data_IF_528104619611
#
_entry.id   IF_528104619611
#
_cell.length_a   1.000
_cell.length_b   1.000
_cell.length_c   1.000
_cell.angle_alpha   90.00
_cell.angle_beta   90.00
_cell.angle_gamma   90.00
#
_symmetry.space_group_name_H-M   'P 1'
#
loop_
_entity.id
_entity.type
_entity.pdbx_description
1 polymer ?
#
# COMPACT_ATOMS: atom_id res chain seq x y z
N UNK A 1 -18.77 61.23 -22.02
CA UNK A 1 -18.61 59.87 -21.95
C UNK A 1 -19.91 58.97 -21.77
N UNK A 2 -20.24 58.34 -23.20
CA UNK A 2 -21.76 58.12 -23.05
C UNK A 2 -21.50 56.43 -21.88
N UNK A 3 -22.79 56.64 -21.34
CA UNK A 3 -22.67 55.65 -20.07
C UNK A 3 -21.95 54.09 -20.30
N UNK A 4 -21.85 53.54 -21.56
CA UNK A 4 -21.38 52.38 -21.83
C UNK A 4 -19.89 52.19 -21.79
N UNK A 5 -19.16 53.44 -21.99
CA UNK A 5 -17.76 53.89 -22.33
C UNK A 5 -17.08 53.97 -20.78
N UNK A 6 -18.17 54.52 -19.70
CA UNK A 6 -17.84 54.39 -18.20
C UNK A 6 -17.69 52.53 -18.11
N UNK A 7 -18.68 52.32 -18.04
CA UNK A 7 -18.76 50.90 -17.71
C UNK A 7 -17.18 49.81 -18.37
N UNK A 8 -17.19 50.32 -19.95
CA UNK A 8 -16.27 49.76 -20.09
C UNK A 8 -14.91 49.62 -19.57
N UNK A 9 -14.41 50.58 -19.15
CA UNK A 9 -13.32 51.11 -18.55
C UNK A 9 -13.03 50.66 -16.87
N UNK A 10 -14.42 50.34 -16.01
CA UNK A 10 -14.31 49.79 -15.15
C UNK A 10 -14.60 48.05 -14.93
N UNK A 11 -15.04 47.53 -16.33
CA UNK A 11 -14.43 46.37 -16.85
C UNK A 11 -13.05 46.26 -16.88
N UNK A 12 -12.12 47.19 -17.72
CA UNK A 12 -11.08 46.83 -17.67
C UNK A 12 -9.87 47.51 -16.56
N UNK A 13 -11.04 47.58 -15.59
CA UNK A 13 -9.99 48.17 -14.21
C UNK A 13 -10.26 47.13 -12.80
N UNK A 14 -10.86 45.86 -13.58
CA UNK A 14 -11.53 44.93 -12.90
C UNK A 14 -12.65 44.42 -11.99
N UNK A 15 -13.66 44.88 -12.84
CA UNK A 15 -14.98 45.07 -12.38
C UNK A 15 -15.85 44.08 -13.35
N UNK A 16 -16.48 43.00 -12.67
CA UNK A 16 -17.32 42.53 -13.47
C UNK A 16 -19.15 42.76 -13.72
N UNK A 17 -19.38 43.56 -14.81
CA UNK A 17 -20.53 44.45 -15.26
C UNK A 17 -20.66 43.32 -16.83
N UNK A 18 -22.03 43.14 -16.55
CA UNK A 18 -22.81 41.82 -17.61
C UNK A 18 -24.20 43.28 -18.31
N UNK A 19 -23.93 43.42 -19.88
CA UNK A 19 -24.54 44.38 -20.11
C UNK A 19 -26.21 43.57 -21.03
N UNK A 20 -27.05 43.93 -20.53
CA UNK A 20 -28.50 43.14 -21.60
C UNK A 20 -27.96 43.55 -23.09
N UNK A 21 -29.27 42.98 -24.08
CA UNK A 21 -29.06 42.98 -25.26
C UNK A 21 -29.04 44.42 -25.89
N UNK A 22 -29.34 45.20 -24.93
CA UNK A 22 -29.60 47.13 -25.12
C UNK A 22 -28.48 47.51 -24.73
N UNK A 23 -27.18 46.82 -24.22
CA UNK A 23 -26.30 47.67 -23.45
C UNK A 23 -26.59 48.54 -22.51
N UNK A 24 -27.35 47.97 -21.55
CA UNK A 24 -27.32 48.46 -19.86
C UNK A 24 -26.89 47.71 -19.25
N UNK A 25 -26.06 48.30 -18.56
CA UNK A 25 -25.64 47.90 -17.41
C UNK A 25 -26.05 46.64 -16.85
N UNK A 26 -26.11 45.51 -16.68
CA UNK A 26 -26.73 44.75 -15.27
C UNK A 26 -25.64 45.00 -13.88
N UNK A 27 -26.10 45.23 -12.58
CA UNK A 27 -25.59 44.87 -11.53
C UNK A 27 -25.33 42.96 -11.45
N UNK A 28 -23.81 42.80 -11.13
CA UNK A 28 -23.68 41.77 -10.77
C UNK A 28 -24.66 40.75 -10.06
N UNK A 29 -25.29 39.87 -10.44
CA UNK A 29 -26.03 38.73 -9.48
C UNK A 29 -26.05 38.85 -8.29
N UNK A 30 -26.87 39.28 -7.22
CA UNK A 30 -27.00 38.68 -6.32
C UNK A 30 -25.87 37.29 -5.92
N UNK A 31 -25.09 37.00 -4.79
CA UNK A 31 -24.68 35.79 -4.07
C UNK A 31 -25.08 35.14 -3.02
N UNK A 32 -25.29 34.22 -2.97
CA UNK A 32 -25.98 33.66 -1.74
C UNK A 32 -25.00 32.64 -0.87
N UNK A 33 -24.18 32.75 0.48
CA UNK A 33 -24.03 31.77 0.88
C UNK A 33 -24.16 30.46 1.21
N UNK A 34 -23.68 29.41 0.50
CA UNK A 34 -24.54 27.83 0.40
C UNK A 34 -23.30 27.11 1.28
N UNK A 35 -23.57 26.92 2.63
CA UNK A 35 -23.02 26.17 3.74
C UNK A 35 -23.42 24.20 3.50
N UNK A 36 -22.66 23.70 3.49
CA UNK A 36 -22.59 22.03 3.64
C UNK A 36 -22.25 21.66 5.15
N UNK A 37 -22.85 20.64 5.26
CA UNK A 37 -22.83 20.05 6.57
C UNK A 37 -22.80 18.54 6.27
N UNK A 38 -21.70 17.50 6.30
CA UNK A 38 -21.67 16.46 6.14
C UNK A 38 -21.99 15.61 7.13
N UNK A 39 -22.28 14.61 7.06
CA UNK A 39 -22.51 13.96 8.38
C UNK A 39 -22.15 12.30 7.58
N UNK A 40 -21.81 11.65 9.03
CA UNK A 40 -21.54 11.72 9.99
C UNK A 40 -19.83 12.60 10.18
N UNK A 41 -19.82 13.05 11.30
CA UNK A 41 -18.78 14.13 11.22
C UNK A 41 -17.30 13.83 11.32
N UNK A 42 -16.94 12.77 11.62
CA UNK A 42 -16.00 12.08 11.84
C UNK A 42 -15.78 11.54 10.30
N UNK A 43 -16.03 11.69 9.54
CA UNK A 43 -15.17 11.51 7.59
C UNK A 43 -14.37 12.09 7.36
N UNK A 44 -13.36 11.21 7.05
CA UNK A 44 -12.20 11.69 6.73
C UNK A 44 -12.24 12.00 4.96
N UNK A 45 -11.29 13.03 4.18
CA UNK A 45 -10.93 13.07 3.23
C UNK A 45 -12.42 13.46 2.53
N UNK A 46 -13.04 13.97 3.10
CA UNK A 46 -14.45 14.86 2.40
C UNK A 46 -13.97 15.72 1.39
N UNK A 47 -14.26 15.70 0.08
CA UNK A 47 -14.39 16.53 -0.96
C UNK A 47 -15.83 16.71 -1.24
N UNK A 48 -15.95 18.21 -1.58
CA UNK A 48 -17.19 18.54 -1.78
C UNK A 48 -16.75 19.19 -3.43
N UNK A 49 -17.79 19.13 -4.64
CA UNK A 49 -17.70 19.71 -5.22
C UNK A 49 -19.27 20.30 -6.10
N UNK A 50 -18.71 21.59 -6.38
CA UNK A 50 -20.24 22.21 -7.07
C UNK A 50 -20.20 21.87 -8.63
N UNK A 51 -21.08 21.69 -9.58
CA UNK A 51 -21.15 21.41 -10.72
C UNK A 51 -19.16 21.47 -11.48
N UNK A 52 -18.93 20.27 -10.54
CA UNK A 52 -17.22 19.42 -10.80
C UNK A 52 -16.46 20.19 -10.50
N UNK A 53 -16.77 21.60 -9.41
CA UNK A 53 -15.86 22.09 -9.07
C UNK A 53 -15.55 22.18 -7.91
N UNK A 54 -14.36 21.55 -7.04
CA UNK A 54 -14.01 21.28 -5.65
C UNK A 54 -14.29 23.05 -4.77
N UNK A 55 -15.04 22.81 -3.54
CA UNK A 55 -15.52 23.75 -3.06
C UNK A 55 -15.02 23.36 -1.39
N UNK A 56 -14.86 24.23 -0.31
CA UNK A 56 -14.41 24.62 0.69
C UNK A 56 -16.34 24.05 1.57
N UNK A 57 -16.22 24.24 2.78
CA UNK A 57 -17.33 23.70 3.36
C UNK A 57 -18.66 24.95 3.43
N UNK A 58 -18.17 25.97 2.65
CA UNK A 58 -19.06 27.04 1.96
C UNK A 58 -18.72 27.61 0.78
N UNK A 59 -19.52 28.34 -0.12
CA UNK A 59 -19.50 28.73 -0.88
C UNK A 59 -20.51 29.74 -1.47
N UNK A 60 -19.99 30.97 -1.95
CA UNK A 60 -21.18 32.05 -3.14
C UNK A 60 -21.80 31.87 -4.08
N UNK A 61 -22.86 31.37 -4.43
CA UNK A 61 -24.01 31.02 -5.43
C UNK A 61 -24.73 32.07 -5.72
N UNK A 62 -24.51 32.06 -7.03
CA UNK A 62 -26.19 32.98 -7.84
C UNK A 62 -26.83 31.98 -7.20
N UNK A 63 -28.65 32.40 -7.89
CA UNK A 63 -29.54 31.83 -7.59
C UNK A 63 -29.94 31.03 -8.96
N UNK A 64 -29.68 29.87 -8.72
CA UNK A 64 -30.19 28.73 -9.75
C UNK A 64 -29.89 27.36 -8.90
N UNK A 65 -29.96 26.49 -9.95
CA UNK A 65 -29.75 24.79 -9.20
C UNK A 65 -28.12 24.68 -10.08
N UNK A 66 -27.71 24.03 -9.13
CA UNK A 66 -26.13 23.26 -9.07
C UNK A 66 -26.04 21.82 -8.62
N UNK A 67 -25.70 21.10 -9.81
CA UNK A 67 -24.85 19.38 -8.83
C UNK A 67 -23.94 19.96 -7.55
N UNK A 68 -24.46 18.73 -6.57
CA UNK A 68 -23.55 19.19 -5.92
C UNK A 68 -23.16 16.97 -5.47
N UNK A 69 -21.82 17.03 -5.58
CA UNK A 69 -21.26 15.69 -5.28
C UNK A 69 -20.52 15.80 -4.25
N UNK A 70 -20.72 14.68 -3.48
CA UNK A 70 -19.55 14.87 -2.09
C UNK A 70 -19.28 13.29 -1.95
N UNK A 71 -17.80 13.18 -2.10
CA UNK A 71 -17.01 11.78 -1.82
C UNK A 71 -16.31 12.06 -0.58
N UNK A 72 -16.21 10.75 -0.02
CA UNK A 72 -15.38 10.88 1.99
C UNK A 72 -15.04 9.13 1.65
N UNK A 73 -14.10 8.80 2.28
CA UNK A 73 -13.22 7.64 2.88
C UNK A 73 -14.46 6.57 3.53
N UNK A 74 -14.34 5.61 2.42
CA UNK A 74 -15.11 4.84 2.55
C UNK A 74 -16.82 4.86 2.46
N UNK A 75 -17.13 5.86 1.67
CA UNK A 75 -18.86 5.83 1.66
C UNK A 75 -18.82 6.16 -0.16
N UNK A 76 -20.33 5.82 -0.18
CA UNK A 76 -20.89 5.80 -1.54
C UNK A 76 -20.59 7.49 -1.79
N UNK A 77 -20.17 7.43 -3.08
CA UNK A 77 -20.33 9.04 -3.42
C UNK A 77 -22.19 9.74 -3.58
N UNK A 78 -21.78 10.80 -2.88
CA UNK A 78 -23.46 11.37 -2.81
C UNK A 78 -23.17 12.50 -4.00
N UNK A 79 -24.80 12.03 -4.39
CA UNK A 79 -24.90 13.06 -5.99
C UNK A 79 -26.39 13.82 -5.56
N UNK A 80 -26.31 14.71 -5.95
CA UNK A 80 -27.63 15.60 -5.73
C UNK A 80 -27.85 16.96 -6.84
N UNK A 81 -29.27 17.58 -7.10
CA UNK A 81 -29.25 18.77 -7.15
C UNK A 81 -29.94 19.70 -6.17
N UNK A 82 -28.94 20.63 -6.28
CA UNK A 82 -29.38 21.89 -5.48
C UNK A 82 -30.06 23.30 -5.31
N UNK A 83 -31.23 23.82 -5.10
CA UNK A 83 -31.54 24.97 -5.69
C UNK A 83 -31.22 26.20 -4.85
N UNK A 84 -30.56 27.21 -5.40
CA UNK A 84 -30.48 28.30 -4.74
C UNK A 84 -31.83 29.57 -4.94
N UNK A 85 -32.24 29.99 -4.02
CA UNK A 85 -33.41 31.38 -4.17
C UNK A 85 -33.09 32.16 -3.86
N UNK A 86 -33.58 33.41 -4.12
CA UNK A 86 -33.37 34.47 -3.95
C UNK A 86 -34.16 35.24 -2.83
N UNK A 87 -35.20 34.47 -1.95
CA UNK A 87 -35.65 34.60 -1.15
C UNK A 87 -34.97 34.11 0.50
N UNK A 88 -33.46 33.35 0.38
CA UNK A 88 -33.08 33.33 1.57
C UNK A 88 -31.73 34.21 1.60
N UNK A 89 -31.10 34.26 2.40
CA UNK A 89 -29.96 35.49 2.58
C UNK A 89 -28.83 34.13 2.51
N UNK A 90 -29.08 33.18 3.65
CA UNK A 90 -28.16 31.42 3.60
C UNK A 90 -28.94 30.17 3.23
N UNK A 91 -28.16 29.39 2.64
CA UNK A 91 -28.56 27.87 2.47
C UNK A 91 -27.81 27.08 3.00
N UNK A 92 -28.23 26.07 4.04
CA UNK A 92 -27.89 24.85 4.63
C UNK A 92 -28.20 23.78 3.88
N UNK A 93 -27.14 23.27 3.57
CA UNK A 93 -27.18 21.76 2.62
C UNK A 93 -26.89 20.76 3.70
N UNK A 94 -27.33 19.83 4.19
CA UNK A 94 -27.34 18.69 4.83
C UNK A 94 -27.19 17.61 3.94
N UNK A 95 -25.95 17.15 4.64
CA UNK A 95 -26.01 15.32 3.39
C UNK A 95 -25.38 14.61 4.29
N UNK A 96 -26.00 13.47 4.32
CA UNK A 96 -25.90 12.22 4.99
C UNK A 96 -25.42 11.28 3.76
N UNK A 97 -23.80 11.31 4.37
CA UNK A 97 -23.23 9.81 3.77
C UNK A 97 -23.23 8.85 3.81
N UNK A 98 -23.32 7.78 3.10
CA UNK A 98 -23.40 6.17 3.53
C UNK A 98 -22.41 5.54 3.35
N UNK A 99 -21.49 4.81 4.44
CA UNK A 99 -20.80 3.65 4.48
C UNK A 99 -20.96 2.86 3.35
N UNK A 100 -19.69 2.22 2.80
CA UNK A 100 -19.66 1.13 1.78
C UNK A 100 -20.08 0.05 2.39
N UNK A 101 -20.71 -1.12 1.93
CA UNK A 101 -21.24 -2.06 2.49
C UNK A 101 -19.75 -3.01 3.30
N UNK A 102 -19.72 -3.47 4.11
CA UNK A 102 -18.31 -4.68 4.46
C UNK A 102 -18.13 -5.73 3.55
N UNK A 103 -17.02 -6.18 3.51
CA UNK A 103 -17.04 -7.32 2.14
C UNK A 103 -16.97 -8.83 2.84
N UNK A 104 -17.99 -9.43 2.91
CA UNK A 104 -18.63 -10.78 3.72
C UNK A 104 -17.93 -12.18 2.40
N UNK A 105 -17.36 -11.79 1.70
CA UNK A 105 -16.44 -12.80 0.94
C UNK A 105 -15.67 -14.07 1.33
N UNK A 106 -14.92 -13.52 2.62
CA UNK A 106 -14.65 -14.63 3.85
C UNK A 106 -15.47 -15.13 4.79
N UNK A 107 -16.61 -14.37 4.81
CA UNK A 107 -17.76 -15.32 5.63
C UNK A 107 -18.28 -16.24 4.88
N UNK A 108 -18.42 -15.81 3.51
CA UNK A 108 -19.19 -16.87 2.15
C UNK A 108 -18.47 -17.72 2.41
N UNK A 109 -17.26 -18.15 1.82
CA UNK A 109 -16.21 -19.05 2.01
C UNK A 109 -15.90 -19.83 3.43
N UNK A 110 -16.35 -19.23 4.46
CA UNK A 110 -16.50 -19.75 5.79
C UNK A 110 -17.82 -20.93 5.45
N UNK A 111 -18.82 -20.24 5.36
CA UNK A 111 -20.12 -20.63 5.12
C UNK A 111 -20.18 -22.08 3.61
N UNK A 112 -19.57 -21.62 3.03
CA UNK A 112 -19.82 -22.82 1.85
C UNK A 112 -18.87 -24.04 2.64
N UNK A 113 -17.80 -23.61 2.97
CA UNK A 113 -17.31 -25.10 3.62
C UNK A 113 -17.57 -25.86 4.88
N UNK A 114 -18.93 -25.11 5.30
CA UNK A 114 -19.20 -25.59 6.23
C UNK A 114 -20.32 -26.33 5.51
N UNK A 115 -21.27 -26.21 4.71
CA UNK A 115 -22.34 -26.10 4.60
C UNK A 115 -21.76 -27.72 3.58
N UNK A 116 -20.60 -27.85 3.04
CA UNK A 116 -19.84 -28.97 2.37
C UNK A 116 -19.77 -29.85 3.53
N UNK A 117 -19.72 -29.80 4.79
CA UNK A 117 -19.82 -31.07 5.52
C UNK A 117 -20.74 -31.43 5.30
N UNK A 118 -20.71 -32.95 5.83
CA UNK A 118 -21.56 -34.10 5.96
C UNK A 118 -21.99 -34.68 7.82
N UNK A 119 -22.57 -33.43 8.24
CA UNK A 119 -22.94 -33.63 9.89
C UNK A 119 -23.26 -34.89 10.60
N UNK A 120 -23.72 -35.68 9.85
CA UNK A 120 -23.97 -36.68 10.00
C UNK A 120 -22.34 -37.95 10.72
N UNK A 121 -21.45 -36.87 9.73
CA UNK A 121 -20.10 -37.95 10.18
C UNK A 121 -19.05 -37.29 11.28
N UNK A 122 -19.81 -36.54 12.41
CA UNK A 122 -19.48 -35.43 13.47
C UNK A 122 -19.96 -35.88 14.91
N UNK A 123 -19.33 -35.83 15.85
CA UNK A 123 -19.78 -36.22 17.14
C UNK A 123 -20.72 -34.85 17.92
N UNK A 124 -20.77 -33.61 17.56
CA UNK A 124 -21.53 -32.51 17.55
C UNK A 124 -21.56 -31.26 16.51
N UNK A 125 -22.84 -30.59 15.99
CA UNK A 125 -22.24 -30.08 14.81
C UNK A 125 -23.04 -28.85 15.25
N UNK A 126 -23.41 -28.61 16.27
CA UNK A 126 -23.71 -27.61 17.01
C UNK A 126 -23.40 -26.39 16.62
N UNK A 127 -21.80 -26.61 16.88
CA UNK A 127 -20.92 -25.24 17.17
C UNK A 127 -20.82 -24.72 15.75
N UNK A 128 -20.66 -25.46 14.72
CA UNK A 128 -20.83 -24.63 13.37
C UNK A 128 -22.10 -24.41 12.70
N UNK A 129 -23.38 -24.51 13.34
CA UNK A 129 -24.81 -24.58 13.24
C UNK A 129 -25.11 -22.73 13.98
N UNK A 130 -24.58 -23.00 14.94
CA UNK A 130 -24.29 -21.50 15.43
C UNK A 130 -23.37 -20.55 14.99
N UNK A 131 -22.00 -20.89 14.60
CA UNK A 131 -21.92 -20.00 14.52
C UNK A 131 -22.01 -19.37 13.15
N UNK A 132 -22.40 -20.26 11.75
CA UNK A 132 -23.32 -19.70 10.65
C UNK A 132 -24.44 -19.02 10.83
N UNK A 133 -25.45 -19.16 12.28
CA UNK A 133 -26.41 -18.63 12.67
C UNK A 133 -26.43 -17.10 13.06
N UNK A 134 -24.90 -16.97 13.91
CA UNK A 134 -24.73 -15.90 14.59
C UNK A 134 -24.15 -14.60 13.24
N UNK A 135 -24.49 -15.08 12.45
CA UNK A 135 -23.72 -14.20 11.05
C UNK A 135 -24.94 -12.91 10.60
N UNK A 136 -24.42 -11.82 10.89
CA UNK A 136 -25.39 -10.63 10.59
C UNK A 136 -24.53 -9.97 9.55
N UNK A 137 -25.56 -9.86 8.98
CA UNK A 137 -25.05 -8.91 6.99
C UNK A 137 -25.32 -7.70 6.81
N UNK A 138 -25.92 -6.89 8.10
CA UNK A 138 -25.93 -5.30 7.62
C UNK A 138 -24.79 -4.70 8.10
N UNK A 139 -23.74 -5.29 8.10
CA UNK A 139 -22.08 -4.21 8.65
C UNK A 139 -21.53 -3.50 7.63
N UNK A 140 -21.32 -2.05 7.90
CA UNK A 140 -20.48 -1.49 6.69
C UNK A 140 -18.89 -1.79 7.18
N UNK A 141 -18.18 -0.96 6.21
CA UNK A 141 -16.94 -0.91 6.23
C UNK A 141 -16.35 -0.75 7.28
N UNK A 142 -16.44 0.30 8.15
CA UNK A 142 -15.93 0.65 9.56
C UNK A 142 -16.20 -0.42 10.19
N UNK A 143 -16.94 -1.45 10.08
CA UNK A 143 -17.01 -2.76 10.92
C UNK A 143 -16.70 -4.23 10.44
N UNK A 144 -15.39 -3.89 9.36
CA UNK A 144 -14.94 -5.11 8.30
C UNK A 144 -14.55 -5.58 9.89
N UNK A 145 -13.80 -5.76 10.72
CA UNK A 145 -13.41 -6.23 11.56
C UNK A 145 -14.39 -7.29 12.59
N UNK A 146 -15.45 -6.78 12.67
CA UNK A 146 -16.43 -7.80 13.10
C UNK A 146 -16.97 -8.75 12.32
N UNK A 147 -16.98 -8.65 11.07
CA UNK A 147 -17.44 -9.19 9.65
C UNK A 147 -16.51 -10.09 9.45
N UNK A 148 -15.04 -9.91 9.88
CA UNK A 148 -13.44 -11.24 9.72
C UNK A 148 -13.84 -12.11 11.23
N UNK A 149 -14.07 -11.30 12.07
CA UNK A 149 -14.55 -12.53 13.48
C UNK A 149 -15.32 -13.38 13.23
N UNK A 150 -16.66 -13.28 12.58
CA UNK A 150 -17.49 -13.87 12.11
C UNK A 150 -17.19 -15.25 10.95
N UNK A 151 -16.39 -14.70 10.29
CA UNK A 151 -15.73 -15.86 9.31
C UNK A 151 -14.74 -16.66 10.42
N UNK A 152 -14.44 -16.00 10.81
CA UNK A 152 -13.24 -16.82 11.96
C UNK A 152 -14.02 -17.51 12.97
N UNK A 153 -15.16 -16.95 13.28
CA UNK A 153 -15.55 -18.28 14.39
C UNK A 153 -16.41 -19.42 14.07
N UNK A 154 -16.73 -19.39 12.82
CA UNK A 154 -16.90 -20.00 11.40
C UNK A 154 -16.04 -21.39 11.63
N UNK A 155 -14.77 -20.56 11.10
CA UNK A 155 -13.93 -21.35 10.70
C UNK A 155 -13.20 -22.60 12.13
N UNK A 156 -12.93 -21.98 12.91
CA UNK A 156 -13.03 -21.97 14.47
C UNK A 156 -13.98 -23.37 14.77
N UNK A 157 -15.13 -23.05 14.37
CA UNK A 157 -15.82 -24.05 15.07
C UNK A 157 -15.83 -25.26 13.79
N UNK A 158 -15.94 -24.91 12.79
CA UNK A 158 -15.58 -26.75 11.45
C UNK A 158 -14.30 -27.27 12.23
N UNK A 159 -13.06 -26.29 12.65
CA UNK A 159 -11.66 -26.69 12.74
C UNK A 159 -12.11 -27.51 14.77
N UNK A 160 -12.99 -27.28 14.70
CA UNK A 160 -13.22 -27.90 16.71
C UNK A 160 -14.34 -29.49 16.33
N UNK A 161 -14.61 -29.94 14.93
CA UNK A 161 -15.53 -30.68 14.98
C UNK A 161 -14.32 -32.16 14.94
N UNK A 162 -15.16 -33.12 15.92
CA UNK A 162 -14.85 -34.28 16.32
C UNK A 162 -15.43 -35.53 15.00
N UNK A 163 -14.68 -36.14 14.44
CA UNK A 163 -15.67 -36.89 13.63
C UNK A 163 -16.23 -38.46 14.42
N UNK A 164 -17.33 -38.68 13.90
CA UNK A 164 -18.10 -40.08 14.89
C UNK A 164 -17.17 -41.19 14.06
N UNK A 165 -16.51 -41.89 15.22
CA UNK A 165 -15.54 -43.32 15.18
C UNK A 165 -16.69 -44.32 14.41
N UNK A 166 -16.73 -44.05 13.02
CA UNK A 166 -17.49 -45.51 12.34
C UNK A 166 -17.50 -46.68 12.60
N UNK A 167 -18.29 -47.52 13.23
CA UNK A 167 -18.38 -48.76 13.97
C UNK A 167 -17.97 -49.44 12.72
N UNK A 168 -16.53 -49.89 12.50
CA UNK A 168 -16.54 -50.54 11.10
C UNK A 168 -14.96 -50.28 11.25
N UNK A 169 -13.94 -51.48 11.15
CA UNK A 169 -13.21 -52.59 11.31
C UNK A 169 -11.97 -51.58 10.38
N UNK A 170 -11.96 -50.66 9.75
CA UNK A 170 -10.96 -49.77 9.11
C UNK A 170 -11.05 -48.17 8.56
N UNK A 171 -11.28 -47.56 10.00
CA UNK A 171 -10.78 -46.06 9.80
C UNK A 171 -9.47 -45.92 10.55
N UNK A 172 -8.67 -45.09 10.32
CA UNK A 172 -7.02 -45.36 10.56
C UNK A 172 -7.45 -44.23 11.77
N UNK A 173 -6.78 -44.49 13.28
CA UNK A 173 -6.90 -43.27 14.22
C UNK A 173 -6.59 -42.39 14.01
N UNK A 174 -7.54 -41.03 14.42
CA UNK A 174 -7.04 -39.75 14.16
C UNK A 174 -6.04 -38.82 15.63
N UNK A 175 -5.29 -38.58 15.17
CA UNK A 175 -3.84 -37.98 16.54
C UNK A 175 -3.99 -36.25 16.39
N UNK A 176 -4.11 -36.01 17.59
CA UNK A 176 -4.35 -34.45 18.15
C UNK A 176 -2.82 -33.67 17.43
N UNK A 177 -3.14 -32.67 17.07
CA UNK A 177 -2.45 -31.61 16.55
C UNK A 177 -2.25 -30.46 17.93
N UNK A 178 -1.20 -30.60 18.59
CA UNK A 178 -1.54 -29.11 19.87
C UNK A 178 -0.39 -28.17 19.71
N UNK A 179 -0.89 -26.93 19.58
CA UNK A 179 -0.44 -26.00 19.53
C UNK A 179 0.24 -25.57 21.10
N UNK A 180 1.30 -25.25 21.14
CA UNK A 180 1.85 -24.42 22.13
C UNK A 180 1.05 -23.38 22.79
N UNK A 181 0.97 -23.40 24.30
CA UNK A 181 0.08 -22.51 24.90
C UNK A 181 1.13 -21.12 25.74
N UNK A 182 2.29 -21.17 24.99
CA UNK A 182 3.62 -20.18 25.74
C UNK A 182 4.07 -19.46 24.31
N UNK A 183 3.53 -19.49 23.00
CA UNK A 183 3.58 -18.17 22.16
C UNK A 183 3.86 -17.30 22.29
N UNK A 184 4.64 -16.09 22.14
CA UNK A 184 4.60 -14.82 22.51
C UNK A 184 4.76 -14.16 21.07
N UNK A 185 4.02 -13.23 20.85
CA UNK A 185 4.62 -11.89 19.61
C UNK A 185 4.80 -12.35 18.42
N UNK A 186 2.99 -13.30 18.68
CA UNK A 186 3.22 -13.75 16.99
C UNK A 186 1.61 -15.06 17.66
N UNK A 187 1.32 -15.50 16.91
CA UNK A 187 0.18 -16.28 16.62
C UNK A 187 0.71 -17.74 15.84
N UNK A 188 0.29 -18.71 16.22
CA UNK A 188 0.41 -20.19 15.39
C UNK A 188 -1.02 -20.57 15.08
N UNK A 189 -1.38 -21.47 14.47
CA UNK A 189 -2.75 -21.65 14.14
C UNK A 189 -2.44 -23.12 13.44
N UNK A 190 -3.15 -24.15 13.42
CA UNK A 190 -3.48 -25.20 12.43
C UNK A 190 -4.46 -25.18 12.04
N UNK A 191 -5.24 -25.78 11.06
CA UNK A 191 -6.32 -25.83 9.89
C UNK A 191 -7.15 -26.79 10.56
N UNK A 192 -7.09 -27.69 11.45
CA UNK A 192 -7.52 -29.11 12.20
C UNK A 192 -7.20 -29.38 13.81
N UNK A 193 -7.53 -30.05 14.26
CA UNK A 193 -6.85 -30.23 15.89
C UNK A 193 -7.00 -31.52 15.48
N UNK A 194 -7.42 -32.80 14.53
CA UNK A 194 -6.97 -34.12 14.63
C UNK A 194 -6.59 -34.32 13.34
N UNK A 195 -5.58 -35.11 12.64
CA UNK A 195 -5.62 -35.44 11.98
C UNK A 195 -5.73 -37.62 11.59
N UNK A 196 -5.45 -38.18 10.77
CA UNK A 196 -4.91 -39.30 10.80
C UNK A 196 -3.46 -39.67 10.01
N UNK A 197 -3.16 -40.52 9.99
CA UNK A 197 -1.63 -40.82 9.84
C UNK A 197 -1.73 -40.50 7.94
N UNK A 198 -0.70 -39.82 7.60
CA UNK A 198 -0.58 -39.25 6.18
C UNK A 198 -1.21 -37.87 5.72
N UNK A 199 -2.25 -37.42 6.84
CA UNK A 199 -3.00 -36.27 6.22
C UNK A 199 -1.87 -35.26 6.44
N UNK A 200 -2.21 -34.30 5.30
CA UNK A 200 -1.55 -32.95 5.39
C UNK A 200 -2.27 -31.91 5.85
N UNK A 201 -1.22 -31.16 6.75
CA UNK A 201 -1.82 -30.62 8.21
C UNK A 201 -0.81 -29.60 7.28
N UNK A 202 -1.35 -27.96 8.12
CA UNK A 202 -1.13 -26.84 7.66
C UNK A 202 -1.14 -26.12 9.02
N UNK A 203 -0.32 -25.50 8.77
CA UNK A 203 -0.06 -24.28 10.32
C UNK A 203 0.39 -22.91 9.76
N UNK A 204 -0.62 -22.21 10.22
CA UNK A 204 -0.50 -20.81 9.90
C UNK A 204 0.41 -20.14 11.01
N UNK A 205 1.48 -19.07 10.57
CA UNK A 205 2.37 -18.35 11.61
C UNK A 205 2.11 -16.61 11.46
N UNK A 206 1.43 -16.16 11.95
CA UNK A 206 1.52 -14.84 12.29
C UNK A 206 2.11 -14.15 13.02
N UNK A 207 3.65 -13.61 12.72
CA UNK A 207 3.93 -12.53 13.64
C UNK A 207 3.62 -11.32 14.13
N UNK A 208 3.10 -10.79 15.19
CA UNK A 208 2.82 -9.47 15.86
C UNK A 208 4.10 -8.23 15.26
N UNK A 209 3.26 -7.32 15.08
CA UNK A 209 3.89 -5.85 14.77
C UNK A 209 5.64 -5.91 15.24
N UNK A 210 6.67 -5.67 14.22
CA UNK A 210 7.76 -5.19 14.83
C UNK A 210 8.61 -6.83 15.37
N UNK A 211 7.66 -7.84 14.84
CA UNK A 211 8.55 -9.08 15.08
C UNK A 211 8.53 -9.94 14.06
N UNK A 212 9.18 -11.36 13.74
CA UNK A 212 9.60 -12.00 12.75
C UNK A 212 9.68 -13.30 13.50
N UNK A 213 8.82 -14.58 12.43
CA UNK A 213 9.24 -15.96 13.23
C UNK A 213 10.54 -16.03 13.12
N UNK A 214 11.07 -16.61 14.68
CA UNK A 214 12.42 -17.06 14.88
C UNK A 214 12.80 -18.70 14.45
N UNK A 215 11.49 -19.46 15.15
CA UNK A 215 11.94 -20.73 15.19
C UNK A 215 10.74 -21.45 14.91
N UNK A 216 10.27 -22.45 14.52
CA UNK A 216 9.03 -23.10 14.14
C UNK A 216 9.02 -24.73 13.43
N UNK A 217 8.74 -25.71 15.04
CA UNK A 217 9.31 -26.70 14.80
C UNK A 217 7.57 -27.32 15.06
N UNK A 218 7.33 -28.82 15.01
CA UNK A 218 6.60 -29.75 14.82
C UNK A 218 7.28 -30.69 15.14
N UNK A 219 6.81 -31.20 16.52
CA UNK A 219 7.24 -32.74 16.81
C UNK A 219 6.31 -33.83 17.47
N UNK A 220 6.79 -35.12 17.05
CA UNK A 220 5.98 -36.12 17.42
C UNK A 220 5.93 -36.66 18.92
N UNK A 221 5.43 -37.59 19.22
CA UNK A 221 5.14 -37.98 20.82
C UNK A 221 5.82 -38.58 21.71
N UNK A 222 7.25 -39.01 20.67
CA UNK A 222 8.45 -39.02 20.95
C UNK A 222 10.10 -38.00 20.76
N UNK A 223 9.35 -36.48 20.79
CA UNK A 223 10.03 -35.39 20.50
C UNK A 223 11.00 -35.39 19.15
N UNK A 224 10.59 -36.53 18.19
CA UNK A 224 11.32 -36.20 16.77
C UNK A 224 10.90 -35.02 16.17
N UNK A 225 11.83 -33.99 15.80
CA UNK A 225 11.16 -33.51 14.91
C UNK A 225 10.44 -33.12 13.42
N UNK A 226 9.59 -33.24 13.00
CA UNK A 226 8.98 -33.15 11.42
C UNK A 226 9.51 -32.48 10.68
N UNK A 227 9.44 -33.12 9.25
CA UNK A 227 10.05 -32.24 8.03
C UNK A 227 8.63 -30.97 8.27
N UNK A 228 9.18 -29.99 7.83
CA UNK A 228 8.00 -29.05 7.25
C UNK A 228 8.88 -28.50 6.31
N UNK A 229 7.28 -28.48 5.18
CA UNK A 229 7.50 -27.79 3.82
C UNK A 229 6.67 -26.27 3.98
N UNK A 230 7.85 -25.14 3.57
CA UNK A 230 7.53 -23.62 3.37
C UNK A 230 6.36 -23.69 2.19
N UNK A 231 4.91 -22.63 2.23
CA UNK A 231 4.28 -22.64 0.94
C UNK A 231 4.45 -21.18 1.08
N UNK A 232 4.76 -20.46 1.61
CA UNK A 232 5.19 -18.95 1.75
C UNK A 232 3.73 -18.14 2.22
N UNK A 233 3.58 -17.19 2.68
CA UNK A 233 3.35 -16.15 3.44
C UNK A 233 2.39 -16.64 4.75
N UNK A 234 3.79 -17.22 5.36
CA UNK A 234 3.12 -17.97 6.75
C UNK A 234 2.76 -19.24 7.19
N UNK A 235 2.35 -19.77 5.79
CA UNK A 235 2.20 -21.17 5.78
C UNK A 235 3.15 -22.95 5.66
N UNK A 236 3.01 -23.13 6.12
CA UNK A 236 3.78 -24.78 6.74
C UNK A 236 3.08 -25.74 6.45
N UNK A 237 3.52 -26.95 5.75
CA UNK A 237 2.75 -27.89 5.95
C UNK A 237 3.31 -28.66 6.12
N UNK A 238 2.98 -30.01 6.77
CA UNK A 238 3.56 -31.74 7.36
C UNK A 238 2.72 -32.66 7.30
N UNK A 239 3.20 -33.73 6.75
CA UNK A 239 2.45 -34.89 7.20
C UNK A 239 2.22 -35.38 8.35
N UNK A 240 1.14 -35.94 9.06
CA UNK A 240 0.70 -36.11 10.22
C UNK A 240 1.61 -37.60 10.71
N UNK A 241 2.19 -37.90 11.65
CA UNK A 241 2.65 -39.44 12.08
C UNK A 241 1.59 -40.15 12.45
N UNK A 242 2.09 -41.08 12.80
CA UNK A 242 0.87 -41.93 13.78
C UNK A 242 1.30 -41.98 15.43
N UNK A 243 0.79 -40.04 15.64
CA UNK A 243 0.48 -40.04 17.05
C UNK A 243 0.46 -38.68 17.15
N UNK A 244 0.43 -38.05 18.39
CA UNK A 244 0.09 -36.58 18.99
C UNK A 244 1.63 -35.92 18.21
N UNK A 245 0.91 -34.85 18.03
CA UNK A 245 2.11 -33.81 17.31
C UNK A 245 1.92 -32.25 17.85
N UNK A 246 2.99 -31.74 18.68
CA UNK A 246 3.36 -30.76 18.96
C UNK A 246 3.85 -29.52 18.26
N UNK A 247 3.47 -28.39 18.20
CA UNK A 247 3.76 -27.28 17.16
C UNK A 247 3.84 -26.42 18.10
N UNK A 248 5.40 -26.02 18.34
CA UNK A 248 6.07 -24.83 18.89
C UNK A 248 6.70 -23.94 18.11
N UNK A 249 6.86 -22.68 18.04
CA UNK A 249 7.22 -21.21 17.67
C UNK A 249 7.70 -20.13 18.29
N UNK A 250 8.93 -19.88 18.18
CA UNK A 250 9.18 -18.45 19.05
C UNK A 250 9.41 -17.40 17.76
N UNK A 251 9.19 -15.72 18.32
CA UNK A 251 9.66 -15.04 17.38
C UNK A 251 10.24 -14.04 17.71
N UNK A 252 11.14 -13.30 17.11
CA UNK A 252 12.25 -12.79 17.41
C UNK A 252 11.79 -11.39 17.00
N UNK A 253 12.45 -10.01 17.72
CA UNK A 253 12.02 -8.77 17.18
C UNK A 253 12.84 -8.42 16.05
N UNK A 254 11.80 -8.12 14.63
CA UNK A 254 12.81 -7.72 13.79
C UNK A 254 13.80 -6.38 13.84
N UNK A 255 15.09 -6.34 13.31
CA UNK A 255 15.66 -5.30 13.41
C UNK A 255 15.61 -4.34 12.59
N UNK A 256 15.80 -3.42 13.30
CA UNK A 256 14.91 -1.93 13.15
C UNK A 256 16.79 -1.46 12.07
N UNK A 257 16.56 0.04 11.30
CA UNK A 257 17.38 0.71 10.84
C UNK A 257 18.59 0.76 11.81
N UNK A 258 17.84 1.20 13.22
CA UNK A 258 19.49 1.27 14.08
C UNK A 258 20.06 0.21 14.49
N UNK A 259 19.73 -0.85 13.99
CA UNK A 259 20.32 -2.04 14.52
C UNK A 259 21.02 -2.68 13.50
N UNK A 260 21.14 -1.46 12.21
CA UNK A 260 22.39 -2.04 11.36
C UNK A 260 23.16 -0.78 11.24
N UNK A 261 22.57 0.21 11.40
CA UNK A 261 23.27 1.91 11.46
C UNK A 261 23.25 2.83 12.80
N UNK A 262 24.15 3.45 13.04
CA UNK A 262 23.88 3.64 14.34
C UNK A 262 23.66 5.40 14.21
N UNK A 263 23.73 5.82 12.65
CA UNK A 263 23.47 7.05 12.61
C UNK A 263 22.34 7.12 11.43
N UNK A 264 20.99 6.20 12.12
CA UNK A 264 19.47 5.64 11.54
C UNK A 264 19.03 6.45 12.34
N UNK A 265 18.33 7.43 12.90
CA UNK A 265 17.36 7.34 13.89
C UNK A 265 15.91 6.22 13.67
N UNK A 266 15.69 6.19 14.79
CA UNK A 266 14.24 5.24 14.49
C UNK A 266 13.19 5.94 13.78
N UNK A 267 12.65 7.08 13.98
CA UNK A 267 12.02 8.34 14.42
C UNK A 267 12.22 8.47 12.32
N UNK A 268 13.05 8.59 11.33
CA UNK A 268 13.39 9.35 10.84
C UNK A 268 12.56 8.83 9.48
N UNK A 269 12.11 9.93 8.80
CA UNK A 269 11.22 9.12 7.42
C UNK A 269 12.01 8.49 6.23
N UNK A 270 13.28 8.11 6.48
CA UNK A 270 13.93 6.90 5.77
C UNK A 270 14.20 5.65 6.34
N UNK A 271 13.54 5.48 7.75
CA UNK A 271 13.99 4.60 8.50
C UNK A 271 13.56 2.99 8.23
N UNK A 272 12.41 2.53 7.78
CA UNK A 272 12.01 1.77 7.12
C UNK A 272 12.48 1.52 5.98
N UNK A 273 12.82 2.04 4.94
CA UNK A 273 13.15 1.95 3.96
C UNK A 273 14.87 1.61 4.14
N UNK A 274 16.05 2.00 4.93
CA UNK A 274 17.40 1.64 5.57
C UNK A 274 17.25 0.06 6.01
N UNK A 275 16.14 -0.09 6.68
CA UNK A 275 15.45 -1.52 7.28
C UNK A 275 15.78 -2.54 6.54
N UNK A 276 14.74 -2.09 5.48
CA UNK A 276 14.53 -2.94 4.19
C UNK A 276 15.41 -3.28 3.25
N UNK A 277 16.60 -2.01 3.04
CA UNK A 277 17.72 -1.95 1.91
C UNK A 277 18.73 -3.05 3.03
N UNK A 278 18.86 -2.89 3.65
CA UNK A 278 19.66 -3.54 4.77
C UNK A 278 19.55 -5.41 4.93
N UNK A 279 17.97 -5.57 5.62
CA UNK A 279 17.70 -6.80 5.61
C UNK A 279 17.84 -7.58 4.20
N UNK A 280 17.64 -7.10 3.06
CA UNK A 280 17.73 -7.02 1.42
C UNK A 280 18.95 -7.31 0.85
N UNK A 281 19.82 -6.71 1.56
CA UNK A 281 21.56 -7.07 0.98
C UNK A 281 21.67 -5.82 0.18
N UNK A 282 20.56 -4.82 -0.44
CA UNK A 282 20.69 -3.72 -1.13
C UNK A 282 21.63 -2.63 -0.73
N UNK A 283 21.92 -2.55 0.85
CA UNK A 283 23.07 -1.45 1.18
C UNK A 283 23.54 -2.12 2.30
N UNK A 284 25.11 -2.12 2.28
CA UNK A 284 25.94 -2.54 3.46
C UNK A 284 26.12 -0.78 4.28
N UNK A 285 25.66 0.15 3.86
CA UNK A 285 25.94 1.09 4.63
C UNK A 285 27.58 1.59 3.70
N UNK A 286 28.24 2.55 4.58
CA UNK A 286 29.64 3.45 4.12
C UNK A 286 30.44 2.93 5.08
N UNK A 287 30.41 2.09 5.40
CA UNK A 287 31.36 1.38 6.50
C UNK A 287 31.38 2.13 8.04
N UNK A 288 31.63 1.55 9.12
CA UNK A 288 31.96 1.45 10.46
C UNK A 288 30.72 1.94 10.82
N UNK A 289 29.79 1.03 10.34
CA UNK A 289 28.33 0.75 10.88
C UNK A 289 27.56 1.96 10.84
N UNK A 290 27.65 2.61 9.73
CA UNK A 290 27.10 3.87 9.19
C UNK A 290 26.73 3.64 7.66
N UNK A 291 25.33 4.08 7.60
CA UNK A 291 24.88 4.30 6.58
C UNK A 291 24.84 5.34 5.69
N UNK A 292 25.30 6.87 5.95
CA UNK A 292 25.72 7.88 5.71
C UNK A 292 24.29 8.62 4.99
N UNK A 293 23.47 8.78 5.80
CA UNK A 293 21.80 8.77 4.87
C UNK A 293 22.09 10.41 4.23
N UNK A 294 22.86 11.68 4.85
CA UNK A 294 22.69 13.06 4.29
C UNK A 294 23.95 12.81 3.18
N UNK A 295 24.26 12.06 3.08
CA UNK A 295 25.70 12.03 2.34
C UNK A 295 25.36 11.91 0.84
N UNK A 296 25.54 12.55 -0.80
CA UNK A 296 25.53 12.74 -1.80
C UNK A 296 25.44 11.55 -2.45
N UNK A 297 24.24 10.76 -3.34
CA UNK A 297 24.10 9.49 -3.42
C UNK A 297 24.85 9.18 -5.04
N UNK A 298 25.63 8.73 -5.57
CA UNK A 298 26.60 8.57 -6.51
C UNK A 298 26.29 7.48 -7.64
N UNK A 299 26.30 7.77 -8.72
CA UNK A 299 25.70 7.37 -10.11
C UNK A 299 26.20 5.82 -9.88
N UNK A 300 27.59 5.40 -9.23
CA UNK A 300 27.87 4.14 -9.06
C UNK A 300 27.09 3.41 -7.82
N UNK A 301 26.30 4.33 -7.07
CA UNK A 301 25.96 4.19 -6.21
C UNK A 301 24.10 3.43 -6.24
N UNK A 302 23.89 4.61 -6.72
CA UNK A 302 22.23 3.62 -7.49
C UNK A 302 22.08 2.89 -8.07
N UNK A 303 22.78 2.98 -9.32
CA UNK A 303 22.88 1.53 -9.93
C UNK A 303 22.72 -0.10 -9.46
N UNK A 304 23.95 0.28 -8.13
CA UNK A 304 24.47 -1.11 -7.57
C UNK A 304 23.29 -1.65 -6.64
N UNK A 305 22.18 0.04 -5.96
CA UNK A 305 21.38 -0.50 -4.97
C UNK A 305 20.17 -1.22 -6.35
N UNK A 306 20.15 -0.45 -7.38
CA UNK A 306 18.93 -0.99 -8.10
C UNK A 306 19.38 -2.46 -8.64
N UNK A 307 20.58 -3.01 -9.09
CA UNK A 307 21.16 -4.61 -9.38
C UNK A 307 20.99 -5.03 -8.41
N UNK A 308 21.20 -5.03 -7.02
CA UNK A 308 21.21 -5.97 -5.93
C UNK A 308 19.74 -5.70 -5.57
N UNK A 309 18.77 -4.74 -5.70
CA UNK A 309 17.15 -5.00 -5.55
C UNK A 309 16.42 -5.99 -6.68
N UNK A 310 16.99 -6.17 -7.98
CA UNK A 310 16.86 -7.24 -9.29
C UNK A 310 17.43 -8.37 -8.62
N UNK A 311 17.90 -8.75 -7.36
CA UNK A 311 18.14 -10.00 -6.71
C UNK A 311 20.47 -9.84 -7.37
N UNK A 312 20.69 -8.96 -8.04
CA UNK A 312 22.40 -9.06 -8.76
C UNK A 312 22.59 -9.65 -9.47
N UNK A 313 21.30 -9.86 -10.96
CA UNK A 313 21.65 -11.22 -11.96
C UNK A 313 23.15 -10.67 -13.01
N UNK A 314 23.87 -11.56 -12.79
CA UNK A 314 24.79 -11.90 -13.89
C UNK A 314 25.13 -11.09 -15.11
N UNK A 315 25.51 -9.99 -15.51
CA UNK A 315 25.26 -9.62 -17.19
C UNK A 315 26.36 -10.43 -17.59
N UNK A 316 25.73 -10.15 -19.25
CA UNK A 316 25.97 -10.97 -19.82
C UNK A 316 27.30 -10.74 -20.60
N UNK A 317 27.81 -9.73 -20.37
CA UNK A 317 29.01 -8.77 -20.89
C UNK A 317 29.19 -7.67 -19.91
N UNK A 318 30.72 -7.29 -19.71
CA UNK A 318 31.41 -6.23 -18.94
C UNK A 318 30.88 -4.85 -20.05
N UNK A 319 30.31 -4.13 -19.07
CA UNK A 319 30.63 -2.69 -19.68
C UNK A 319 31.52 -2.07 -20.22
N UNK A 320 32.01 -0.89 -21.06
CA UNK A 320 32.78 -0.73 -22.27
C UNK A 320 33.34 0.64 -22.36
N UNK A 321 32.86 1.31 -20.92
CA UNK A 321 32.95 2.74 -20.34
C UNK A 321 34.29 2.40 -19.84
N UNK A 322 35.22 3.73 -20.30
CA UNK A 322 36.18 3.88 -20.20
C UNK A 322 36.51 4.14 -18.57
N UNK A 323 35.64 4.72 -17.87
CA UNK A 323 35.71 5.45 -16.43
C UNK A 323 35.67 3.73 -15.29
N UNK A 324 35.08 2.63 -15.74
CA UNK A 324 34.80 1.67 -14.90
C UNK A 324 35.67 0.47 -15.05
N UNK A 325 36.39 0.56 -14.19
CA UNK A 325 37.31 -0.51 -13.63
C UNK A 325 36.59 -1.88 -13.72
N UNK A 326 37.17 -3.23 -14.28
CA UNK A 326 36.38 -4.80 -14.35
C UNK A 326 36.52 -4.86 -12.47
N UNK A 327 37.48 -4.46 -12.34
CA UNK A 327 37.66 -5.04 -10.27
C UNK A 327 36.43 -3.84 -9.34
N UNK A 328 35.80 -2.90 -9.92
CA UNK A 328 35.47 -2.19 -9.20
C UNK A 328 34.09 -2.83 -8.75
N UNK A 329 33.87 -2.30 -7.09
CA UNK A 329 31.99 -3.24 -6.84
C UNK A 329 31.34 -2.67 -7.39
N UNK A 330 31.09 -2.10 -8.05
CA UNK A 330 29.64 -1.57 -9.05
C UNK A 330 29.81 -1.93 -10.60
N UNK A 331 31.06 -2.75 -11.38
CA UNK A 331 31.13 -2.99 -12.50
C UNK A 331 30.10 -3.76 -12.65
N UNK A 332 29.57 -4.77 -12.50
CA UNK A 332 28.41 -5.60 -13.00
C UNK A 332 27.01 -5.08 -12.76
N UNK A 333 26.73 -4.46 -11.59
CA UNK A 333 25.89 -3.23 -11.72
C UNK A 333 25.87 -2.38 -12.98
N UNK A 334 26.38 -1.70 -13.14
CA UNK A 334 26.93 -1.18 -14.38
C UNK A 334 26.68 -1.82 -15.51
N UNK A 335 27.39 -2.92 -15.69
CA UNK A 335 27.00 -3.75 -17.07
C UNK A 335 25.79 -4.22 -17.37
N UNK A 336 25.00 -4.56 -16.06
CA UNK A 336 23.78 -5.04 -15.68
C UNK A 336 22.56 -3.79 -16.28
N UNK A 337 23.38 -2.66 -15.75
CA UNK A 337 22.57 -1.23 -16.35
C UNK A 337 22.32 -0.78 -17.77
N UNK A 338 23.60 -1.23 -18.19
CA UNK A 338 23.66 -0.80 -19.40
C UNK A 338 23.27 -2.00 -20.22
N UNK A 339 22.99 -3.04 -19.83
CA UNK A 339 22.35 -4.28 -20.63
C UNK A 339 20.88 -4.63 -20.92
N UNK A 340 20.30 -3.45 -20.01
CA UNK A 340 18.58 -3.14 -19.32
C UNK A 340 18.04 -2.13 -19.91
N UNK A 341 18.61 -0.89 -20.66
CA UNK A 341 18.78 0.20 -21.18
C UNK A 341 18.36 1.17 -19.67
N UNK A 342 19.14 1.06 -18.95
CA UNK A 342 18.63 1.95 -17.71
C UNK A 342 19.55 3.30 -18.01
N UNK A 343 20.97 2.76 -18.57
CA UNK A 343 21.39 3.90 -18.67
C UNK A 343 22.62 3.56 -19.71
N UNK A 344 22.73 4.77 -20.75
CA UNK A 344 23.66 5.07 -21.82
C UNK A 344 25.26 5.68 -21.57
N UNK A 345 25.21 6.12 -20.09
CA UNK A 345 26.12 6.88 -19.57
C UNK A 345 26.40 8.28 -19.52
N UNK A 346 27.37 9.12 -19.87
CA UNK A 346 27.37 10.52 -19.64
C UNK A 346 27.94 11.00 -20.80
N UNK A 347 28.15 10.36 -21.92
CA UNK A 347 28.92 10.53 -22.93
C UNK A 347 30.50 10.07 -22.99
N UNK A 348 30.85 10.36 -24.28
CA UNK A 348 32.34 9.96 -24.77
C UNK A 348 32.59 9.00 -23.95
N UNK A 349 32.21 8.51 -24.08
CA UNK A 349 32.36 6.53 -23.65
C UNK A 349 32.38 6.51 -22.01
N UNK A 350 31.77 7.40 -20.94
CA UNK A 350 31.66 7.40 -19.63
C UNK A 350 30.49 7.43 -19.34
N UNK A 351 30.81 6.47 -17.87
CA UNK A 351 29.80 6.26 -17.20
C UNK A 351 29.16 7.38 -15.78
N UNK A 352 30.83 8.34 -15.59
CA UNK A 352 30.81 8.83 -14.52
C UNK A 352 30.28 8.28 -13.15
N UNK A 353 31.22 7.05 -12.63
CA UNK A 353 30.71 6.40 -11.74
C UNK A 353 30.91 7.47 -10.07
N UNK A 354 32.07 8.30 -10.21
CA UNK A 354 31.68 9.29 -8.86
C UNK A 354 30.83 10.85 -8.63
N UNK A 355 29.89 10.22 -9.95
CA UNK A 355 29.35 11.95 -10.00
C UNK A 355 27.82 11.77 -9.49
N UNK A 356 27.66 12.64 -8.63
CA UNK A 356 26.52 12.41 -7.50
C UNK A 356 25.03 12.65 -8.45
N UNK A 357 24.12 11.65 -8.61
CA UNK A 357 22.93 11.65 -9.53
C UNK A 357 21.89 12.99 -8.52
N UNK A 358 21.77 14.19 -9.73
CA UNK A 358 20.33 14.74 -9.64
C UNK A 358 18.84 13.72 -9.55
N UNK A 359 17.82 14.26 -8.95
CA UNK A 359 16.66 13.41 -8.83
C UNK A 359 15.60 13.02 -9.97
N UNK A 360 16.12 13.96 -10.89
CA UNK A 360 15.59 13.78 -12.60
C UNK A 360 16.26 12.26 -12.78
N UNK A 361 17.55 12.24 -12.44
CA UNK A 361 18.50 11.48 -12.72
C UNK A 361 18.10 9.83 -12.19
N UNK A 362 17.80 10.15 -10.64
CA UNK A 362 17.40 8.80 -9.82
C UNK A 362 16.23 8.42 -10.10
N UNK A 363 15.08 9.35 -10.16
CA UNK A 363 13.55 8.65 -10.95
C UNK A 363 13.76 8.14 -12.13
N UNK A 364 14.79 8.65 -12.93
CA UNK A 364 15.02 7.72 -14.45
C UNK A 364 15.19 6.35 -14.49
N UNK A 365 16.77 6.31 -13.52
CA UNK A 365 16.92 4.88 -12.94
C UNK A 365 16.20 4.31 -12.90
N UNK A 366 15.17 4.66 -11.85
CA UNK A 366 13.98 3.66 -11.24
C UNK A 366 12.90 3.21 -12.07
N UNK A 367 12.24 4.35 -13.22
CA UNK A 367 11.58 4.32 -14.27
C UNK A 367 11.97 3.28 -15.34
N UNK A 368 13.27 3.12 -15.64
CA UNK A 368 13.82 1.69 -16.68
C UNK A 368 13.86 1.02 -16.13
N UNK A 369 14.48 0.78 -14.96
CA UNK A 369 14.67 -0.69 -14.09
C UNK A 369 13.18 -1.23 -14.21
N UNK A 370 12.47 -0.78 -13.46
CA UNK A 370 10.90 -1.43 -12.81
C UNK A 370 9.38 -0.89 -13.09
N UNK A 371 9.53 0.49 -13.83
CA UNK A 371 8.34 1.48 -14.10
C UNK A 371 8.08 1.34 -15.28
N UNK A 372 7.00 1.49 -15.81
CA UNK A 372 5.68 1.83 -16.86
C UNK A 372 5.27 2.97 -17.27
N UNK A 373 5.20 2.96 -18.55
CA UNK A 373 4.43 4.64 -18.81
C UNK A 373 3.10 3.99 -18.17
N UNK A 374 2.50 6.08 -17.88
CA UNK A 374 1.74 6.41 -17.39
C UNK A 374 1.07 7.57 -17.76
N UNK A 375 -0.28 7.41 -18.07
CA UNK A 375 -1.32 8.15 -18.99
C UNK A 375 -1.21 10.05 -18.13
N UNK A 376 -0.67 9.85 -16.87
CA UNK A 376 -1.09 10.65 -15.84
C UNK A 376 -0.18 11.74 -16.68
N UNK A 377 0.03 12.99 -16.11
CA UNK A 377 1.28 13.94 -16.48
C UNK A 377 1.63 14.61 -15.17
N UNK A 378 3.04 14.48 -14.43
CA UNK A 378 3.50 15.34 -13.17
C UNK A 378 2.72 16.62 -13.66
N UNK A 379 2.30 17.38 -12.55
CA UNK A 379 2.14 18.64 -12.42
C UNK A 379 2.95 19.29 -11.37
N UNK A 380 4.40 19.73 -11.93
CA UNK A 380 5.50 20.28 -11.42
C UNK A 380 5.53 21.43 -12.23
N UNK A 381 5.78 22.34 -11.53
CA UNK A 381 6.26 23.72 -12.14
C UNK A 381 7.60 23.89 -12.58
N UNK A 382 8.60 22.99 -12.66
CA UNK A 382 10.08 22.97 -12.81
C UNK A 382 10.26 21.48 -13.71
N UNK A 383 9.03 20.63 -14.19
CA UNK A 383 9.47 19.68 -15.05
C UNK A 383 8.62 20.10 -16.52
N UNK A 384 9.38 20.56 -17.17
CA UNK A 384 9.18 20.62 -18.64
C UNK A 384 8.69 19.21 -19.63
N UNK A 385 7.74 19.26 -20.07
CA UNK A 385 6.46 18.03 -20.48
C UNK A 385 7.63 17.40 -21.77
N UNK A 386 8.67 18.12 -22.37
CA UNK A 386 9.59 17.11 -23.30
C UNK A 386 11.28 16.98 -22.58
N UNK A 387 10.78 17.34 -21.72
CA UNK A 387 12.41 16.68 -20.59
C UNK A 387 12.52 15.00 -20.71
N UNK A 388 13.25 15.03 -20.40
CA UNK A 388 13.84 12.78 -20.72
C UNK A 388 13.39 12.43 -19.65
N UNK A 389 13.34 12.91 -18.72
CA UNK A 389 12.45 12.55 -17.44
C UNK A 389 11.12 13.06 -17.04
N UNK A 390 10.54 13.36 -17.44
CA UNK A 390 9.00 13.94 -17.54
C UNK A 390 8.05 12.65 -17.11
N UNK A 391 7.99 11.66 -18.01
CA UNK A 391 7.99 10.60 -17.90
C UNK A 391 8.00 9.30 -16.99
N UNK A 392 9.26 9.74 -16.20
CA UNK A 392 9.91 8.84 -15.52
C UNK A 392 9.14 9.75 -13.81
N UNK A 393 8.96 10.94 -13.64
CA UNK A 393 8.30 11.93 -13.10
C UNK A 393 6.96 11.60 -12.72
N UNK A 394 6.36 11.47 -13.56
CA UNK A 394 4.87 11.13 -13.67
C UNK A 394 4.73 9.42 -13.55
N UNK A 395 5.28 8.76 -13.93
CA UNK A 395 5.58 7.51 -13.31
C UNK A 395 5.42 7.21 -11.12
N UNK A 396 6.83 8.04 -11.17
CA UNK A 396 7.04 8.48 -9.83
C UNK A 396 6.27 8.76 -8.88
N UNK A 397 5.45 9.83 -9.26
CA UNK A 397 4.40 10.50 -8.73
C UNK A 397 2.86 9.75 -8.22
N UNK A 398 2.66 9.13 -9.59
CA UNK A 398 1.52 7.99 -9.79
C UNK A 398 1.52 7.10 -8.69
N UNK A 399 2.90 6.56 -8.78
CA UNK A 399 3.32 5.27 -8.19
C UNK A 399 3.62 5.61 -6.70
N UNK A 400 3.57 6.61 -5.77
CA UNK A 400 3.54 7.00 -4.59
C UNK A 400 5.03 6.89 -4.16
N UNK A 401 6.26 7.41 -5.53
CA UNK A 401 7.68 6.78 -4.99
C UNK A 401 8.11 8.51 -4.39
N UNK A 402 6.78 9.67 -5.35
CA UNK A 402 7.71 10.98 -4.30
C UNK A 402 6.47 11.37 -4.70
N UNK A 403 6.26 13.30 -3.87
CA UNK A 403 5.56 14.03 -3.90
C UNK A 403 6.44 15.22 -4.00
N UNK A 404 7.34 15.05 -4.73
CA UNK A 404 8.00 16.15 -5.03
C UNK A 404 9.02 16.71 -3.87
N UNK A 405 9.32 18.36 -3.58
CA UNK A 405 10.11 19.02 -2.96
C UNK A 405 9.37 20.00 -1.70
N UNK A 406 7.94 20.06 -2.58
CA UNK A 406 6.87 21.19 -1.73
C UNK A 406 6.37 22.41 -2.96
N UNK A 407 5.62 23.18 -2.79
CA UNK A 407 5.78 24.24 -3.41
C UNK A 407 5.55 23.94 -5.18
N UNK A 408 4.99 22.72 -5.25
CA UNK A 408 4.58 22.39 -7.32
C UNK A 408 5.72 22.63 -7.03
N UNK A 409 7.16 21.82 -7.07
CA UNK A 409 7.90 21.64 -7.76
C UNK A 409 8.77 20.29 -7.54
N UNK A 410 9.26 19.84 -8.39
CA UNK A 410 9.99 18.41 -8.00
C UNK A 410 11.63 18.62 -7.71
N UNK A 411 11.83 19.47 -8.46
CA UNK A 411 13.79 19.79 -7.84
C UNK A 411 14.63 18.75 -8.73
N UNK A 412 14.23 18.51 -10.11
CA UNK A 412 15.03 18.02 -10.91
C UNK A 412 16.38 17.72 -10.96
N UNK A 413 17.00 19.75 -10.89
CA UNK A 413 18.47 19.29 -10.65
C UNK A 413 19.22 19.11 -9.29
N UNK A 414 18.25 18.59 -8.23
CA UNK A 414 18.69 18.84 -7.08
C UNK A 414 19.60 17.51 -6.56
N UNK A 415 20.51 17.71 -6.01
CA UNK A 415 21.02 16.00 -5.48
C UNK A 415 20.42 15.25 -4.75
N UNK A 416 20.47 14.12 -5.20
CA UNK A 416 20.06 13.05 -4.37
C UNK A 416 20.74 12.33 -3.24
N UNK A 417 20.11 12.74 -2.13
CA UNK A 417 21.29 12.03 -0.95
C UNK A 417 20.74 10.19 -0.69
N UNK A 418 21.44 9.70 -0.18
CA UNK A 418 21.41 7.99 0.15
C UNK A 418 20.03 7.57 0.56
N UNK A 419 19.93 8.38 1.41
CA UNK A 419 18.40 8.30 2.06
C UNK A 419 17.23 8.25 1.34
N UNK A 420 17.09 9.47 0.65
CA UNK A 420 16.47 9.95 -0.79
C UNK A 420 16.37 8.72 -1.14
N UNK A 421 17.41 8.21 -2.26
CA UNK A 421 17.60 7.43 -3.17
C UNK A 421 16.92 6.16 -2.44
N UNK A 422 16.81 5.68 -1.64
CA UNK A 422 16.93 4.23 -0.72
C UNK A 422 15.24 4.03 -0.32
N UNK A 423 15.09 5.23 -0.12
CA UNK A 423 13.41 5.86 0.22
C UNK A 423 12.31 5.54 -1.46
N UNK A 424 13.22 6.08 -1.57
CA UNK A 424 12.47 6.19 -3.83
C UNK A 424 12.30 4.41 -3.88
N UNK A 425 13.31 3.77 -3.74
CA UNK A 425 13.55 2.46 -3.86
C UNK A 425 12.52 1.52 -2.86
N UNK A 426 12.60 1.66 -1.55
CA UNK A 426 11.59 1.21 -1.26
C UNK A 426 9.98 1.60 -1.46
N UNK A 427 9.86 2.49 -1.81
CA UNK A 427 8.31 3.21 -2.32
C UNK A 427 7.97 2.35 -3.00
N UNK A 428 8.63 2.16 -5.05
CA UNK A 428 8.57 1.81 -6.04
C UNK A 428 8.82 -0.04 -5.79
N UNK A 429 9.35 -0.04 -4.60
CA UNK A 429 9.53 -2.16 -4.59
C UNK A 429 7.76 -2.48 -3.96
N UNK A 430 7.59 -1.44 -2.90
CA UNK A 430 6.40 -1.86 -1.68
C UNK A 430 4.98 -1.91 -2.74
N UNK A 431 4.85 -1.31 -3.98
CA UNK A 431 3.88 -0.98 -4.65
C UNK A 431 3.47 -2.15 -5.62
N UNK A 432 4.43 -3.31 -5.58
CA UNK A 432 4.15 -4.33 -6.15
C UNK A 432 3.37 -6.07 -5.63
#
# INVERSE_FOLDING_TARGET
MKTKDFFNEITAAGGNYRFNSNGTPLLPAPKYTVSFVVTPAELANVVIKVNGQEVANSVDLEAGTYTVEVSADNCEVFNSNITITADTATHTQTIAMTYLPADYTKVDAAIAKANALNKDNYMDFSGVEAAVKAVVRDKNITEQSEVDAMAKAIEDAINALVRKSSGGDDSDPTYAIEVGKDIRNGTVTANRRYAERGDTVTITVKPDDGFKLDDLTVTDKNGNELKLTDKGNGKYTFKMPAGKVTVSATFAPEKTAADYFADVPANSYYADAVSWAAKNGITGGIGNGLFGPNQPCTRAQIVTFLWRAAGSPEPKAMSSFADVSTDAYYAKAVAWAVENGITTGTGDGKFSPDATCTRAQSVTFLFRAIGKLVDSKAEFSDVLTDSYYANAVAWAVENGVTNGIGDGLFGPDNSCTRAQIVTFLFRAYQGK
#
